data_IF_959710094911
#
_entry.id   IF_959710094911
#
_cell.length_a   1.000
_cell.length_b   1.000
_cell.length_c   1.000
_cell.angle_alpha   90.00
_cell.angle_beta   90.00
_cell.angle_gamma   90.00
#
_symmetry.space_group_name_H-M   'P 1'
#
loop_
_entity.id
_entity.type
_entity.pdbx_description
1 polymer ?
#
# COMPACT_ATOMS: atom_id res chain seq x y z
N UNK A 1 -11.85 45.80 -8.73
CA UNK A 1 -11.38 44.11 -9.08
C UNK A 1 -10.35 43.19 -7.34
N UNK A 2 -11.67 43.46 -6.38
CA UNK A 2 -11.31 42.64 -5.13
C UNK A 2 -11.74 41.46 -5.06
N UNK A 3 -10.56 40.53 -5.61
CA UNK A 3 -10.79 39.46 -5.20
C UNK A 3 -11.26 38.98 -4.18
N UNK A 4 -12.57 37.84 -3.77
CA UNK A 4 -13.17 37.43 -2.75
C UNK A 4 -12.34 36.37 -1.77
N UNK A 5 -12.04 36.85 -0.68
CA UNK A 5 -11.14 35.94 0.55
C UNK A 5 -12.30 34.40 0.47
N UNK A 6 -13.09 34.19 0.23
CA UNK A 6 -13.79 33.28 0.35
C UNK A 6 -13.70 32.20 -1.01
N UNK A 7 -12.68 32.53 -2.02
CA UNK A 7 -12.27 31.51 -2.81
C UNK A 7 -10.72 31.10 -2.40
N UNK A 8 -11.06 30.37 -1.21
CA UNK A 8 -10.26 29.07 -0.96
C UNK A 8 -10.82 27.61 -1.29
N UNK A 9 -10.28 27.79 -2.86
CA UNK A 9 -10.33 26.61 -3.55
C UNK A 9 -9.46 25.27 -2.84
N UNK A 10 -10.86 24.21 -2.17
CA UNK A 10 -10.31 23.31 -1.82
C UNK A 10 -9.41 22.52 -3.01
N UNK A 11 -8.33 22.41 -2.76
CA UNK A 11 -7.20 21.66 -3.38
C UNK A 11 -7.58 20.09 -2.98
N UNK A 12 -8.37 19.41 -3.58
CA UNK A 12 -9.21 18.27 -3.55
C UNK A 12 -7.32 16.84 -4.10
N UNK A 13 -6.57 17.09 -2.49
CA UNK A 13 -5.85 16.16 -3.01
C UNK A 13 -6.33 14.66 -3.20
N UNK A 14 -6.43 14.01 -4.23
CA UNK A 14 -6.39 12.71 -4.62
C UNK A 14 -5.96 11.66 -4.41
N UNK A 15 -5.76 11.06 -3.26
CA UNK A 15 -5.71 10.26 -2.28
C UNK A 15 -5.65 8.79 -2.82
N UNK A 16 -4.39 8.14 -3.39
CA UNK A 16 -5.00 6.88 -4.30
C UNK A 16 -4.03 5.92 -3.36
N UNK A 17 -4.46 5.39 -2.45
CA UNK A 17 -4.10 4.40 -1.43
C UNK A 17 -3.53 2.87 -2.35
N UNK A 18 -2.74 2.55 -2.05
CA UNK A 18 -2.12 1.18 -2.39
C UNK A 18 -1.89 0.00 -1.15
N UNK A 19 -2.49 -1.04 -1.65
CA UNK A 19 -2.36 -2.30 -0.26
C UNK A 19 -1.84 -3.57 -0.80
N UNK A 20 -0.53 -3.73 -0.31
CA UNK A 20 0.70 -4.45 -0.58
C UNK A 20 0.33 -5.55 0.22
N UNK A 21 -0.07 -6.85 -0.36
CA UNK A 21 0.36 -8.12 0.57
C UNK A 21 1.97 -7.92 0.08
N UNK A 22 2.93 -8.47 1.69
CA UNK A 22 4.19 -8.87 1.67
C UNK A 22 4.18 -10.20 2.21
N UNK A 23 5.30 -11.53 1.32
CA UNK A 23 5.27 -12.69 1.02
C UNK A 23 6.24 -12.85 2.35
N UNK A 24 5.83 -13.85 3.14
CA UNK A 24 6.94 -14.62 3.93
C UNK A 24 8.53 -14.71 2.99
N UNK A 25 9.32 -14.22 4.04
CA UNK A 25 10.51 -14.10 3.50
C UNK A 25 11.25 -12.77 2.31
N UNK A 26 10.25 -11.99 2.26
CA UNK A 26 10.22 -11.15 1.26
C UNK A 26 10.43 -8.96 1.86
N UNK A 27 10.90 -8.57 1.61
CA UNK A 27 11.24 -6.98 2.30
C UNK A 27 9.65 -6.73 1.50
N UNK A 28 9.41 -5.22 2.38
CA UNK A 28 8.06 -4.23 1.90
C UNK A 28 8.90 -3.81 0.35
N UNK A 29 9.98 -3.69 0.26
CA UNK A 29 10.19 -3.11 -1.35
C UNK A 29 10.26 -4.19 -2.13
N UNK A 30 10.66 -4.96 -2.01
CA UNK A 30 10.63 -6.47 -3.32
C UNK A 30 9.13 -6.86 -3.06
N UNK A 31 8.41 -6.59 -2.58
CA UNK A 31 6.57 -6.47 -2.49
C UNK A 31 6.27 -5.52 -3.29
N UNK A 32 6.63 -3.76 -2.81
CA UNK A 32 6.71 -2.58 -3.95
C UNK A 32 6.79 -3.20 -5.23
N UNK A 33 7.90 -3.77 -5.86
CA UNK A 33 8.66 -3.77 -7.02
C UNK A 33 7.96 -5.03 -7.48
N UNK A 34 7.24 -5.78 -7.31
CA UNK A 34 6.50 -7.11 -7.13
C UNK A 34 5.07 -6.14 -7.63
N UNK A 35 4.37 -5.28 -6.73
CA UNK A 35 3.24 -4.79 -7.08
C UNK A 35 3.08 -3.90 -8.03
N UNK A 36 4.23 -3.21 -8.31
CA UNK A 36 4.09 -2.00 -9.34
C UNK A 36 4.76 -2.89 -11.12
N UNK A 37 5.64 -3.64 -10.85
CA UNK A 37 5.68 -4.17 -11.96
C UNK A 37 4.30 -5.26 -12.74
N UNK A 38 2.84 -5.29 -11.31
CA UNK A 38 1.31 -5.97 -12.38
C UNK A 38 0.82 -4.51 -12.10
N UNK A 39 1.02 -3.50 -11.71
CA UNK A 39 -0.34 -2.50 -11.34
C UNK A 39 1.34 -0.93 -11.46
N UNK A 40 1.71 -0.71 -12.89
CA UNK A 40 2.48 0.69 -13.39
C UNK A 40 1.88 1.69 -12.50
N UNK A 41 0.54 1.54 -12.97
CA UNK A 41 -0.42 2.95 -12.49
C UNK A 41 -0.52 3.07 -10.78
N UNK A 42 0.19 2.35 -10.34
CA UNK A 42 0.12 2.83 -8.63
C UNK A 42 1.73 3.20 -8.43
N UNK A 43 2.49 3.22 -9.58
CA UNK A 43 3.79 4.11 -9.15
C UNK A 43 3.75 5.31 -8.48
N UNK A 44 2.95 6.11 -8.73
CA UNK A 44 2.25 6.98 -7.71
C UNK A 44 1.75 7.31 -6.76
N UNK A 45 1.10 5.92 -5.96
CA UNK A 45 0.36 6.03 -5.23
C UNK A 45 1.34 6.93 -3.86
N UNK A 46 0.64 7.53 -3.46
CA UNK A 46 0.84 8.71 -2.02
C UNK A 46 0.65 8.08 -0.91
N UNK A 47 0.08 6.92 -1.03
CA UNK A 47 0.02 5.99 0.48
C UNK A 47 0.42 4.55 0.59
N UNK A 48 1.39 3.91 1.27
CA UNK A 48 1.85 2.13 0.67
C UNK A 48 0.99 1.77 2.25
N UNK A 49 0.36 0.81 2.08
CA UNK A 49 -0.50 -0.04 2.93
C UNK A 49 0.41 -1.32 3.05
N UNK A 50 1.47 -1.75 4.47
CA UNK A 50 2.08 -3.20 3.82
C UNK A 50 1.11 -3.97 4.97
N UNK A 51 0.76 -5.36 4.39
CA UNK A 51 0.05 -6.53 4.86
C UNK A 51 0.83 -7.67 5.20
N UNK A 52 1.31 -8.25 6.22
CA UNK A 52 2.11 -9.66 6.31
C UNK A 52 1.35 -10.44 6.56
N UNK A 53 1.25 -11.80 5.72
CA UNK A 53 1.23 -12.72 5.97
C UNK A 53 1.91 -13.75 6.22
N UNK A 54 2.33 -13.99 7.66
CA UNK A 54 2.74 -15.04 7.98
C UNK A 54 2.27 -16.70 7.86
N UNK A 55 2.66 -17.38 7.24
CA UNK A 55 2.16 -19.09 7.55
C UNK A 55 1.91 -19.13 9.08
N UNK A 56 0.68 -19.93 9.56
CA UNK A 56 0.64 -20.26 11.10
C UNK A 56 1.74 -21.89 10.64
N UNK A 57 2.61 -21.93 11.28
CA UNK A 57 3.39 -23.45 11.07
C UNK A 57 2.59 -23.87 11.95
N UNK A 58 1.81 -24.81 11.91
CA UNK A 58 1.34 -25.78 12.89
C UNK A 58 2.60 -26.87 13.08
N UNK A 59 3.34 -26.56 13.20
CA UNK A 59 4.58 -27.84 13.72
C UNK A 59 4.39 -28.41 14.86
N UNK A 60 4.05 -29.14 14.64
CA UNK A 60 4.09 -30.26 16.16
C UNK A 60 2.48 -30.51 16.55
N UNK A 61 1.32 -31.11 16.15
CA UNK A 61 0.38 -32.06 16.76
C UNK A 61 0.25 -33.04 16.07
N UNK A 62 0.91 -33.97 16.00
CA UNK A 62 1.42 -35.31 15.96
C UNK A 62 2.58 -35.86 16.13
N UNK A 63 2.70 -36.42 17.31
CA UNK A 63 3.07 -37.86 18.02
C UNK A 63 2.17 -38.37 18.90
N UNK A 64 0.82 -39.32 18.79
CA UNK A 64 0.21 -39.96 19.58
C UNK A 64 1.55 -41.13 20.03
#
# INVERSE_FOLDING_TARGET
>A
MTADPRDRRRQFTIINPAVVVVRRGETKEQAWRRHVKKHPEDTSAHVRIFHFIFPLTIKNLLIT
#
